data_IF_387484257248
#
_entry.id   IF_387484257248
#
_cell.length_a   1.000
_cell.length_b   1.000
_cell.length_c   1.000
_cell.angle_alpha   90.00
_cell.angle_beta   90.00
_cell.angle_gamma   90.00
#
_symmetry.space_group_name_H-M   'P 1'
#
loop_
_entity.id
_entity.type
_entity.pdbx_description
1 polymer ?
#
# COMPACT_ATOMS: atom_id res chain seq x y z
N UNK A 1 -20.82 -21.65 -23.56
CA UNK A 1 -19.93 -21.35 -23.18
C UNK A 1 -19.73 -22.74 -21.93
N UNK A 2 -19.19 -23.71 -21.93
CA UNK A 2 -19.50 -25.00 -21.16
C UNK A 2 -18.39 -24.58 -20.12
N UNK A 3 -18.94 -24.33 -18.76
CA UNK A 3 -18.74 -24.13 -17.60
C UNK A 3 -17.57 -25.49 -17.16
N UNK A 4 -16.06 -25.00 -17.57
CA UNK A 4 -15.22 -25.96 -17.08
C UNK A 4 -13.83 -25.67 -16.23
N UNK A 5 -13.85 -25.52 -15.22
CA UNK A 5 -12.95 -26.57 -14.21
C UNK A 5 -12.15 -25.37 -13.54
N UNK A 6 -12.95 -24.76 -13.03
CA UNK A 6 -11.64 -24.37 -11.49
C UNK A 6 -11.06 -25.39 -11.38
N UNK A 7 -9.82 -25.34 -11.35
CA UNK A 7 -8.77 -26.04 -10.85
C UNK A 7 -8.53 -25.87 -8.90
N UNK A 8 -8.67 -26.70 -8.40
CA UNK A 8 -8.60 -26.76 -6.80
C UNK A 8 -7.25 -26.48 -7.01
N UNK A 9 -6.54 -25.39 -5.59
CA UNK A 9 -5.32 -25.02 -5.57
C UNK A 9 -4.21 -25.91 -5.08
N UNK A 10 -4.80 -27.28 -4.96
CA UNK A 10 -3.82 -28.62 -4.33
C UNK A 10 -3.26 -28.90 -6.06
N UNK A 11 -3.53 -28.46 -6.94
CA UNK A 11 -3.27 -28.94 -8.60
C UNK A 11 -2.56 -27.96 -9.23
N UNK A 12 -2.57 -26.92 -8.60
CA UNK A 12 -1.39 -25.74 -9.25
C UNK A 12 0.05 -25.64 -8.90
N UNK A 13 0.73 -25.60 -10.09
CA UNK A 13 1.58 -25.20 -10.01
C UNK A 13 1.93 -23.94 -9.75
N UNK A 14 3.27 -23.20 -8.51
CA UNK A 14 3.33 -21.71 -8.78
C UNK A 14 3.38 -21.03 -10.25
N UNK A 15 4.15 -22.43 -11.07
CA UNK A 15 4.22 -22.10 -12.93
C UNK A 15 3.03 -21.34 -13.33
N UNK A 16 1.94 -22.45 -13.14
CA UNK A 16 0.77 -22.44 -14.10
C UNK A 16 -0.27 -21.00 -13.56
N UNK A 17 -0.10 -20.69 -12.08
CA UNK A 17 -0.89 -20.08 -11.66
C UNK A 17 -0.07 -18.58 -12.10
N UNK A 18 1.34 -17.99 -12.50
CA UNK A 18 1.94 -17.23 -13.08
C UNK A 18 1.93 -16.55 -14.48
N UNK A 19 1.10 -17.51 -15.51
CA UNK A 19 1.08 -17.48 -16.56
C UNK A 19 0.30 -16.16 -16.91
N UNK A 20 -0.38 -15.34 -16.67
CA UNK A 20 -1.09 -13.89 -17.39
C UNK A 20 -0.37 -13.23 -17.63
N UNK A 21 -0.07 -12.61 -18.44
CA UNK A 21 0.61 -11.13 -19.33
C UNK A 21 -0.29 -10.18 -17.82
N UNK A 22 0.60 -9.70 -17.08
CA UNK A 22 -0.12 -9.01 -15.54
C UNK A 22 1.10 -8.04 -15.52
N UNK A 23 0.33 -6.66 -15.69
CA UNK A 23 1.08 -5.48 -15.43
C UNK A 23 1.27 -5.25 -14.03
N UNK A 24 0.78 -6.09 -13.07
CA UNK A 24 1.02 -6.21 -11.49
C UNK A 24 2.64 -6.39 -11.29
N UNK A 25 3.17 -7.04 -12.00
CA UNK A 25 4.77 -7.46 -11.45
C UNK A 25 4.74 -8.65 -10.75
N UNK A 26 3.27 -9.23 -10.64
CA UNK A 26 2.99 -10.69 -9.88
C UNK A 26 4.24 -11.81 -10.05
N UNK A 27 4.84 -12.34 -8.91
CA UNK A 27 6.40 -13.29 -8.93
C UNK A 27 5.13 -14.74 -7.69
N UNK A 28 5.67 -15.65 -8.65
CA UNK A 28 4.64 -16.84 -8.57
C UNK A 28 5.41 -17.21 -6.90
N UNK A 29 6.82 -16.69 -6.44
CA UNK A 29 6.82 -16.60 -4.66
C UNK A 29 6.04 -16.12 -3.85
N UNK A 30 5.57 -14.91 -4.49
CA UNK A 30 4.33 -14.32 -3.61
C UNK A 30 3.29 -14.89 -3.17
N UNK A 31 3.04 -16.14 -3.75
CA UNK A 31 2.20 -17.32 -3.53
C UNK A 31 2.57 -17.66 -2.02
N UNK A 32 3.79 -18.33 -1.51
CA UNK A 32 4.36 -18.43 -0.68
C UNK A 32 4.62 -18.07 0.39
N UNK A 33 5.22 -16.33 0.51
CA UNK A 33 4.87 -15.41 1.33
C UNK A 33 3.91 -14.79 1.44
N UNK A 34 2.56 -15.02 1.27
CA UNK A 34 1.50 -14.06 0.96
C UNK A 34 -0.06 -15.05 1.44
N UNK A 35 1.10 -16.26 2.03
CA UNK A 35 -0.32 -17.09 2.43
C UNK A 35 -2.10 -16.70 1.89
N UNK A 36 -2.24 -16.97 0.84
CA UNK A 36 -3.66 -17.32 1.02
C UNK A 36 -4.53 -18.38 1.41
N UNK A 37 -5.29 -18.42 1.90
CA UNK A 37 -6.64 -19.27 2.15
C UNK A 37 -6.84 -20.50 1.02
N UNK A 38 -6.77 -19.52 -0.08
CA UNK A 38 -7.19 -20.69 -1.32
C UNK A 38 -7.28 -19.49 -2.40
N UNK A 39 -6.84 -20.37 -3.66
CA UNK A 39 -6.39 -20.03 -5.40
C UNK A 39 -7.49 -20.72 -6.24
N UNK A 40 -7.46 -19.50 -6.89
CA UNK A 40 -8.86 -19.97 -8.24
C UNK A 40 -8.31 -19.20 -9.93
N UNK A 41 -8.11 -20.78 -10.63
CA UNK A 41 -7.84 -19.89 -11.95
C UNK A 41 -8.83 -20.21 -12.74
N UNK A 42 -9.07 -19.65 -14.00
CA UNK A 42 -10.28 -19.75 -14.80
C UNK A 42 -9.24 -20.33 -16.28
N UNK A 43 -9.66 -21.32 -16.77
CA UNK A 43 -8.40 -21.97 -17.83
C UNK A 43 -9.59 -21.96 -18.98
N UNK A 44 -8.83 -22.25 -20.58
CA UNK A 44 -9.82 -21.95 -21.40
C UNK A 44 -9.83 -23.77 -21.92
N UNK A 45 -10.72 -24.32 -22.90
CA UNK A 45 -10.66 -25.66 -23.88
C UNK A 45 -9.25 -26.04 -24.26
N UNK A 46 -8.29 -24.86 -24.20
CA UNK A 46 -6.78 -25.05 -24.75
C UNK A 46 -5.94 -25.07 -23.56
N UNK A 47 -6.01 -25.15 -22.22
CA UNK A 47 -5.42 -25.29 -21.10
C UNK A 47 -4.78 -24.21 -20.68
N UNK A 48 -5.16 -22.39 -21.31
CA UNK A 48 -4.50 -21.32 -21.27
C UNK A 48 -5.26 -20.92 -19.86
N UNK A 49 -4.21 -19.94 -19.15
CA UNK A 49 -5.20 -19.17 -17.84
C UNK A 49 -5.24 -18.14 -18.19
N UNK A 50 -6.91 -17.88 -18.20
CA UNK A 50 -7.63 -16.76 -18.49
C UNK A 50 -7.63 -15.55 -17.49
N UNK A 51 -8.08 -15.98 -16.03
CA UNK A 51 -8.03 -15.34 -14.85
C UNK A 51 -7.81 -15.79 -13.64
N UNK A 52 -6.81 -15.17 -12.89
CA UNK A 52 -6.74 -15.80 -11.33
C UNK A 52 -7.59 -15.02 -10.40
N UNK A 53 -7.20 -15.50 -8.98
CA UNK A 53 -7.23 -15.00 -7.97
C UNK A 53 -7.08 -15.77 -6.52
N UNK A 54 -7.00 -14.87 -5.60
CA UNK A 54 -6.79 -15.63 -4.52
C UNK A 54 -7.93 -14.90 -2.96
N UNK A 55 -7.99 -15.75 -2.28
CA UNK A 55 -9.03 -15.53 -1.71
C UNK A 55 -8.37 -15.98 0.01
N UNK A 56 -8.31 -14.91 1.03
CA UNK A 56 -8.53 -15.02 2.40
C UNK A 56 -9.52 -14.54 3.09
N UNK A 57 -9.72 -15.47 4.34
CA UNK A 57 -10.90 -15.83 5.40
C UNK A 57 -10.34 -15.93 6.37
N UNK A 58 -9.08 -16.35 6.89
CA UNK A 58 -8.85 -16.11 8.38
C UNK A 58 -8.08 -14.97 8.96
N UNK A 59 -7.21 -14.26 8.39
CA UNK A 59 -6.14 -13.80 8.74
C UNK A 59 -6.46 -12.20 7.87
N UNK A 60 -8.25 -11.89 7.96
CA UNK A 60 -8.44 -10.57 7.20
C UNK A 60 -8.72 -9.62 8.30
N UNK A 61 -8.99 -8.22 7.87
CA UNK A 61 -9.49 -6.75 8.79
C UNK A 61 -10.90 -7.55 8.94
N UNK A 62 -11.07 -6.41 10.07
CA UNK A 62 -12.93 -6.74 10.43
C UNK A 62 -12.90 -5.51 10.30
N UNK A 63 -14.57 -5.04 9.76
CA UNK A 63 -15.31 -4.29 9.22
C UNK A 63 -16.81 -3.81 9.93
N UNK A 64 -16.93 -2.83 10.50
CA UNK A 64 -17.92 -2.91 11.68
C UNK A 64 -17.95 -3.68 12.65
N UNK A 65 -17.14 -4.78 12.97
CA UNK A 65 -17.17 -6.26 13.95
C UNK A 65 -17.50 -7.11 13.31
N UNK A 66 -17.69 -7.56 11.81
CA UNK A 66 -17.84 -8.63 11.06
C UNK A 66 -16.56 -9.04 10.30
N UNK A 67 -16.92 -10.37 10.47
CA UNK A 67 -15.93 -11.04 9.83
C UNK A 67 -15.99 -10.32 7.83
N UNK A 68 -14.66 -9.81 6.91
CA UNK A 68 -14.83 -9.63 6.02
C UNK A 68 -13.77 -10.99 5.48
N UNK A 69 -14.32 -11.46 3.75
CA UNK A 69 -13.17 -12.18 3.31
C UNK A 69 -12.14 -10.99 2.32
N UNK A 70 -11.03 -11.29 1.52
CA UNK A 70 -10.58 -10.44 0.64
C UNK A 70 -10.14 -11.32 -0.60
N UNK A 71 -10.22 -10.57 -1.80
CA UNK A 71 -9.70 -11.30 -3.02
C UNK A 71 -8.79 -10.12 -3.79
N UNK A 72 -7.72 -10.67 -3.68
CA UNK A 72 -6.28 -10.60 -4.33
C UNK A 72 -5.77 -11.63 -5.13
N UNK A 73 -4.48 -10.80 -5.63
CA UNK A 73 -3.99 -11.44 -6.82
C UNK A 73 -4.25 -11.50 -8.30
N UNK A 74 -5.27 -10.40 -7.98
CA UNK A 74 -6.45 -10.83 -9.46
C UNK A 74 -5.50 -10.03 -10.79
N UNK A 75 -5.71 -11.20 -11.70
CA UNK A 75 -5.16 -10.54 -12.58
C UNK A 75 -6.45 -11.58 -13.97
N UNK A 76 -6.83 -10.89 -14.81
CA UNK A 76 -7.66 -11.43 -16.01
C UNK A 76 -7.11 -10.90 -17.35
N UNK A 77 -7.43 -11.73 -18.35
CA UNK A 77 -6.80 -11.71 -19.69
C UNK A 77 -8.10 -10.60 -20.79
N UNK A 78 -9.15 -11.18 -20.10
CA UNK A 78 -10.71 -10.83 -20.56
C UNK A 78 -11.85 -10.56 -19.38
N UNK A 79 -13.06 -9.68 -19.41
CA UNK A 79 -14.06 -9.49 -18.31
C UNK A 79 -14.48 -10.72 -18.15
N UNK A 80 -14.70 -11.51 -19.19
CA UNK A 80 -16.10 -13.08 -19.10
C UNK A 80 -14.93 -13.85 -18.15
N UNK A 81 -13.77 -14.17 -18.04
CA UNK A 81 -12.95 -15.21 -17.37
C UNK A 81 -13.25 -13.87 -15.95
N UNK A 82 -12.72 -12.54 -15.78
CA UNK A 82 -12.20 -11.99 -15.07
C UNK A 82 -13.74 -12.27 -13.79
N UNK A 83 -15.02 -11.77 -14.44
CA UNK A 83 -15.91 -12.28 -13.60
C UNK A 83 -16.06 -13.16 -13.15
N UNK A 84 -15.94 -14.36 -13.97
CA UNK A 84 -16.01 -15.80 -13.72
C UNK A 84 -14.95 -16.19 -12.14
N UNK A 85 -13.77 -16.17 -12.00
CA UNK A 85 -12.81 -15.43 -10.86
C UNK A 85 -13.63 -15.06 -9.63
N UNK A 86 -14.09 -13.74 -9.86
CA UNK A 86 -14.72 -12.87 -8.59
C UNK A 86 -15.88 -13.54 -8.38
N UNK A 87 -17.03 -14.22 -8.94
CA UNK A 87 -17.87 -14.87 -8.98
C UNK A 87 -17.14 -15.70 -7.90
N UNK A 88 -16.61 -16.72 -8.09
CA UNK A 88 -16.04 -18.14 -7.48
C UNK A 88 -15.92 -17.61 -6.21
N UNK A 89 -14.60 -16.83 -6.15
CA UNK A 89 -14.10 -16.20 -5.00
C UNK A 89 -15.27 -15.99 -4.33
N UNK A 90 -16.09 -14.81 -4.75
CA UNK A 90 -17.04 -14.53 -3.51
C UNK A 90 -18.01 -15.71 -3.13
N UNK A 91 -18.26 -17.10 -3.97
CA UNK A 91 -18.86 -18.21 -3.98
C UNK A 91 -18.28 -18.99 -2.32
N UNK A 92 -17.16 -18.90 -2.42
CA UNK A 92 -16.01 -19.56 -1.41
C UNK A 92 -16.30 -18.72 0.15
N UNK A 93 -16.15 -17.34 -0.13
CA UNK A 93 -15.70 -16.65 0.77
C UNK A 93 -17.25 -16.54 2.16
N UNK A 94 -18.49 -16.77 1.21
CA UNK A 94 -19.53 -16.89 1.42
C UNK A 94 -19.78 -18.22 2.39
N UNK A 95 -19.14 -19.05 1.26
CA UNK A 95 -19.05 -20.60 2.10
C UNK A 95 -18.51 -20.86 3.51
N UNK A 96 -17.69 -19.73 3.63
CA UNK A 96 -16.67 -20.12 5.06
C UNK A 96 -17.08 -19.07 6.05
N UNK A 97 -18.44 -17.98 5.57
CA UNK A 97 -18.86 -17.27 6.86
C UNK A 97 -18.37 -16.09 6.67
N UNK A 98 -18.58 -15.48 5.99
CA UNK A 98 -17.49 -13.72 5.23
C UNK A 98 -18.90 -12.92 5.14
N UNK A 99 -19.17 -12.30 5.90
CA UNK A 99 -20.32 -11.40 5.57
C UNK A 99 -20.18 -10.40 4.18
N UNK A 100 -18.82 -10.00 3.92
CA UNK A 100 -18.51 -9.27 2.88
C UNK A 100 -17.60 -9.35 2.28
N UNK A 101 -17.38 -9.57 1.09
CA UNK A 101 -16.01 -9.37 0.26
C UNK A 101 -15.47 -8.12 0.51
N UNK A 102 -14.44 -7.92 0.06
CA UNK A 102 -13.32 -6.80 0.19
C UNK A 102 -12.12 -7.28 -1.42
N UNK A 103 -12.32 -5.88 -2.20
CA UNK A 103 -10.63 -6.40 -3.03
C UNK A 103 -10.76 -5.48 -3.83
N UNK A 104 -9.95 -4.91 -4.74
CA UNK A 104 -8.66 -6.07 -4.83
C UNK A 104 -8.11 -5.98 -3.14
N UNK A 105 -7.36 -6.32 -2.50
CA UNK A 105 -6.65 -7.01 -1.31
C UNK A 105 -5.87 -8.10 -0.99
N UNK A 106 -4.64 -8.07 -0.51
CA UNK A 106 -4.27 -9.31 -0.56
C UNK A 106 -4.04 -9.88 0.98
N UNK A 107 -5.38 -9.83 1.31
CA UNK A 107 -5.01 -10.53 2.71
C UNK A 107 -5.38 -9.15 3.55
N UNK A 108 -4.95 -8.07 3.47
CA UNK A 108 -4.67 -6.74 4.59
C UNK A 108 -4.00 -5.47 3.68
N UNK A 109 -3.65 -5.20 4.67
CA UNK A 109 -3.45 -3.22 4.20
C UNK A 109 -1.90 -2.94 3.89
N UNK A 110 -1.30 -4.41 4.71
CA UNK A 110 0.55 -4.19 4.33
C UNK A 110 1.02 -4.72 2.65
N UNK A 111 0.32 -5.06 2.45
CA UNK A 111 -0.03 -6.02 0.85
C UNK A 111 -0.45 -5.13 -0.42
N UNK A 112 -0.49 -5.51 -1.17
CA UNK A 112 -1.27 -5.27 -2.73
C UNK A 112 -2.74 -5.20 -2.40
N UNK A 113 -2.78 -3.59 -2.00
CA UNK A 113 -4.53 -3.71 -2.29
C UNK A 113 -4.91 -2.33 -3.25
N UNK A 114 -6.38 -1.99 -3.47
CA UNK A 114 -6.58 -1.27 -4.01
C UNK A 114 -7.01 -0.67 -5.86
N UNK A 115 -7.18 -0.81 -6.63
CA UNK A 115 -7.16 -0.55 -8.12
C UNK A 115 -6.90 1.13 -8.23
N UNK A 116 -6.26 1.07 -9.36
CA UNK A 116 -6.20 2.67 -9.88
C UNK A 116 -6.93 2.48 -10.39
N UNK A 117 -8.23 3.84 -10.15
CA UNK A 117 -9.85 4.25 -10.99
C UNK A 117 -9.41 5.69 -11.62
N UNK A 118 -8.66 6.37 -11.80
CA UNK A 118 -8.81 7.43 -12.39
C UNK A 118 -6.75 7.94 -12.47
N UNK A 119 -6.61 7.22 -13.34
CA UNK A 119 -5.42 7.43 -13.97
C UNK A 119 -4.53 8.72 -14.17
N UNK A 120 -5.28 9.55 -14.31
CA UNK A 120 -4.47 11.19 -14.73
C UNK A 120 -3.80 11.30 -16.10
N UNK A 121 -2.97 12.12 -16.20
CA UNK A 121 -1.76 11.82 -17.59
C UNK A 121 -0.33 11.72 -16.63
N UNK A 122 -0.10 11.79 -15.39
CA UNK A 122 1.16 11.46 -15.36
C UNK A 122 1.60 9.86 -15.32
N UNK A 123 3.12 9.89 -15.42
CA UNK A 123 3.53 8.54 -15.36
C UNK A 123 3.17 7.58 -14.39
N UNK A 124 3.88 6.08 -14.44
CA UNK A 124 3.56 5.57 -13.14
C UNK A 124 4.99 5.84 -12.32
N UNK A 125 4.53 5.63 -10.80
CA UNK A 125 5.94 5.72 -9.79
C UNK A 125 5.84 4.58 -8.95
N UNK A 126 7.30 4.28 -8.19
CA UNK A 126 7.88 3.31 -7.52
C UNK A 126 6.55 3.25 -6.38
N UNK A 127 6.36 1.94 -6.54
CA UNK A 127 5.19 1.02 -5.27
C UNK A 127 4.28 1.88 -5.43
N UNK A 128 4.02 2.13 -6.84
CA UNK A 128 2.61 2.07 -6.68
C UNK A 128 1.69 0.70 -7.68
N UNK A 129 0.41 0.51 -7.11
CA UNK A 129 -0.52 -0.76 -7.79
C UNK A 129 -0.64 -0.14 -9.29
N UNK A 130 -0.18 -1.51 -10.15
CA UNK A 130 -0.86 -1.57 -11.11
C UNK A 130 -1.87 -2.21 -11.46
N UNK A 131 -2.65 -1.89 -12.74
CA UNK A 131 -4.28 -3.14 -13.22
C UNK A 131 -4.41 -2.21 -14.22
N UNK A 132 -5.08 -3.04 -15.42
CA UNK A 132 -6.08 -2.57 -16.24
C UNK A 132 -7.08 -1.59 -15.81
N UNK A 133 -7.29 -0.72 -17.02
CA UNK A 133 -8.86 -0.02 -16.22
C UNK A 133 -10.00 -0.68 -16.64
N UNK A 134 -10.16 -2.23 -17.48
CA UNK A 134 -11.17 -3.18 -17.25
C UNK A 134 -11.14 -3.86 -16.12
N UNK A 135 -10.34 -3.72 -15.04
CA UNK A 135 -10.55 -4.83 -13.44
C UNK A 135 -11.39 -3.82 -12.69
N UNK A 136 -11.04 -2.90 -12.42
CA UNK A 136 -12.46 -2.26 -11.53
C UNK A 136 -13.69 -2.25 -12.17
N UNK A 137 -13.85 -2.37 -13.36
CA UNK A 137 -15.48 -2.80 -13.83
C UNK A 137 -15.31 -3.90 -14.17
N UNK A 138 -14.88 -4.95 -14.04
CA UNK A 138 -15.17 -6.20 -13.67
C UNK A 138 -15.74 -6.84 -12.31
N UNK A 139 -14.94 -5.95 -11.09
CA UNK A 139 -15.57 -5.70 -9.74
C UNK A 139 -16.88 -5.53 -9.72
N UNK A 140 -17.14 -3.67 -9.84
CA UNK A 140 -18.51 -3.36 -10.21
C UNK A 140 -19.43 -4.11 -11.03
N UNK A 141 -18.57 -4.90 -12.07
CA UNK A 141 -20.01 -5.77 -12.36
C UNK A 141 -20.38 -7.37 -11.81
N UNK A 142 -19.75 -7.37 -10.81
CA UNK A 142 -19.59 -8.36 -9.85
C UNK A 142 -20.48 -8.02 -8.95
N UNK A 143 -20.88 -6.43 -8.66
CA UNK A 143 -21.55 -6.57 -7.85
C UNK A 143 -20.56 -5.30 -6.37
N UNK A 144 -19.75 -5.25 -6.88
CA UNK A 144 -18.85 -4.60 -5.74
C UNK A 144 -18.65 -2.70 -6.18
N UNK A 145 -18.96 -1.89 -4.66
CA UNK A 145 -19.41 -0.98 -4.89
C UNK A 145 -17.75 -0.42 -4.08
N UNK A 146 -17.48 1.04 -4.65
CA UNK A 146 -16.31 1.66 -3.90
C UNK A 146 -16.41 1.67 -2.38
N UNK A 147 -15.81 1.22 -1.41
CA UNK A 147 -15.97 1.25 -0.06
C UNK A 147 -14.84 2.05 0.32
N UNK A 148 -13.31 2.94 0.02
CA UNK A 148 -12.93 3.12 0.19
C UNK A 148 -12.01 4.24 -0.81
N UNK A 149 -11.74 5.65 -0.27
CA UNK A 149 -10.95 6.00 -1.77
C UNK A 149 -9.59 6.56 -0.86
N UNK A 150 -8.83 6.74 -1.85
CA UNK A 150 -7.27 7.42 -1.98
C UNK A 150 -6.82 7.95 -3.49
N UNK A 151 -6.19 8.72 -2.94
CA UNK A 151 -5.63 9.67 -3.97
C UNK A 151 -3.78 9.91 -3.83
N UNK A 152 -3.32 10.25 -5.01
CA UNK A 152 -1.43 10.74 -4.96
C UNK A 152 -1.82 11.71 -5.19
N UNK A 153 -0.95 12.57 -5.13
CA UNK A 153 -0.64 13.94 -5.13
C UNK A 153 0.71 14.44 -5.46
N UNK A 154 1.12 15.31 -6.63
CA UNK A 154 2.24 15.54 -6.62
C UNK A 154 2.47 16.95 -6.73
N UNK A 155 4.04 17.14 -6.15
CA UNK A 155 4.20 18.44 -6.08
C UNK A 155 6.08 18.06 -6.89
N UNK A 156 5.31 19.62 -7.92
CA UNK A 156 6.26 19.74 -9.17
C UNK A 156 8.06 20.31 -8.61
N UNK A 157 8.07 21.37 -7.32
CA UNK A 157 8.38 22.44 -6.75
C UNK A 157 8.48 22.16 -5.50
N UNK A 158 9.41 21.27 -4.61
CA UNK A 158 9.74 21.18 -3.52
C UNK A 158 10.56 22.05 -3.06
N UNK A 159 11.18 22.88 -3.53
CA UNK A 159 12.43 24.00 -3.10
C UNK A 159 11.31 25.45 -2.96
N UNK A 160 10.25 25.29 -3.65
CA UNK A 160 9.75 27.24 -3.30
C UNK A 160 8.08 26.49 -2.83
N UNK A 161 7.78 25.66 -1.96
CA UNK A 161 6.67 25.40 -1.55
C UNK A 161 6.88 24.96 0.30
N UNK A 162 7.66 25.08 0.64
CA UNK A 162 8.24 24.93 1.91
C UNK A 162 7.33 25.77 2.99
N UNK A 163 6.63 24.94 4.23
CA UNK A 163 5.85 26.05 4.95
C UNK A 163 6.85 26.36 6.08
N UNK A 164 7.00 27.65 6.76
CA UNK A 164 7.45 28.14 8.01
C UNK A 164 6.97 27.35 8.86
N UNK A 165 8.49 26.37 9.38
CA UNK A 165 7.92 25.72 10.74
C UNK A 165 8.69 26.04 11.96
N UNK A 166 9.19 27.75 11.82
CA UNK A 166 9.68 27.80 13.44
C UNK A 166 9.45 28.05 14.94
N UNK A 167 8.01 28.00 14.89
CA UNK A 167 7.55 27.50 15.99
C UNK A 167 7.15 26.02 16.19
N UNK A 168 7.08 25.34 15.11
CA UNK A 168 7.07 23.49 15.80
C UNK A 168 8.63 23.31 16.21
N UNK A 169 9.46 23.97 15.48
CA UNK A 169 10.79 23.10 15.57
C UNK A 169 11.27 23.76 16.85
N UNK A 170 10.83 25.06 17.49
CA UNK A 170 11.47 25.31 18.39
C UNK A 170 10.51 24.58 19.69
N UNK A 171 9.62 23.91 19.67
CA UNK A 171 8.47 23.16 20.05
C UNK A 171 9.31 22.10 20.43
N UNK A 172 9.71 21.24 19.26
CA UNK A 172 10.42 20.03 19.66
C UNK A 172 11.73 20.41 20.19
N UNK A 173 12.25 21.20 19.97
CA UNK A 173 13.81 21.31 20.19
C UNK A 173 13.86 21.47 22.08
N UNK A 174 12.56 21.88 22.31
CA UNK A 174 11.97 22.32 24.21
C UNK A 174 11.86 20.90 24.64
N UNK A 175 11.17 20.32 24.04
CA UNK A 175 11.03 18.94 24.11
C UNK A 175 12.23 17.67 24.21
N UNK A 176 13.30 18.11 23.67
CA UNK A 176 14.42 17.34 23.55
C UNK A 176 14.23 16.44 22.12
N UNK A 177 13.21 16.46 21.18
CA UNK A 177 12.99 15.48 20.21
C UNK A 177 14.50 16.06 19.01
N UNK A 178 14.80 14.62 18.82
CA UNK A 178 16.27 14.44 18.02
C UNK A 178 15.86 14.01 16.35
N UNK A 179 15.35 14.27 15.95
CA UNK A 179 15.91 13.96 14.30
C UNK A 179 16.87 13.31 13.21
N UNK A 180 16.83 12.20 13.11
CA UNK A 180 18.50 11.93 12.15
C UNK A 180 17.98 10.70 11.02
N UNK A 181 19.25 11.20 10.42
CA UNK A 181 18.54 9.98 9.14
C UNK A 181 18.76 8.05 10.47
N UNK A 182 18.04 7.42 9.41
CA UNK A 182 18.17 5.72 10.05
C UNK A 182 19.51 5.15 10.27
N UNK A 183 19.98 4.33 11.18
CA UNK A 183 20.99 3.51 11.23
C UNK A 183 20.93 2.75 10.43
N UNK A 184 21.93 2.67 9.05
CA UNK A 184 21.05 1.58 8.45
C UNK A 184 22.76 -0.33 8.67
N UNK A 185 23.60 0.54 9.36
CA UNK A 185 24.26 -0.40 9.69
C UNK A 185 23.99 -1.06 11.30
N UNK A 186 23.21 -0.89 11.84
CA UNK A 186 22.31 -1.16 12.92
C UNK A 186 20.88 -1.19 12.78
N UNK A 187 20.18 -1.35 11.93
CA UNK A 187 18.78 -0.65 12.09
C UNK A 187 17.92 -1.65 13.15
N UNK A 188 17.86 -2.65 13.35
CA UNK A 188 17.39 -3.70 14.55
C UNK A 188 16.19 -2.84 15.65
N UNK A 189 17.35 -1.87 16.51
CA UNK A 189 16.92 -1.03 17.14
C UNK A 189 15.55 0.26 16.69
N UNK A 190 16.22 0.67 15.65
CA UNK A 190 15.13 1.57 14.87
C UNK A 190 14.03 1.19 14.14
N UNK A 191 14.36 -0.03 13.85
CA UNK A 191 13.43 -0.94 13.19
C UNK A 191 12.04 -1.42 14.35
N UNK A 192 12.53 -1.98 15.23
CA UNK A 192 11.54 -2.11 16.11
C UNK A 192 10.72 -0.65 16.67
N UNK A 193 11.95 0.55 16.87
CA UNK A 193 11.17 1.74 17.28
C UNK A 193 10.17 2.15 16.32
N UNK A 194 10.09 1.83 14.86
CA UNK A 194 9.42 2.38 14.02
C UNK A 194 8.63 1.35 14.40
N UNK A 195 8.42 0.04 14.22
CA UNK A 195 7.35 -0.73 14.57
C UNK A 195 5.94 -0.47 15.53
N UNK A 196 6.44 0.12 16.84
CA UNK A 196 5.61 0.64 17.89
C UNK A 196 5.21 1.49 17.55
N UNK A 197 5.16 2.82 16.67
CA UNK A 197 5.39 3.84 15.99
C UNK A 197 4.01 3.41 15.28
N UNK A 198 4.34 2.43 14.39
CA UNK A 198 3.20 2.28 13.18
C UNK A 198 1.96 1.35 14.12
N UNK A 199 2.38 0.60 14.92
CA UNK A 199 1.46 -0.22 15.61
C UNK A 199 0.03 0.69 16.35
N UNK A 200 1.01 2.12 17.20
CA UNK A 200 0.27 2.63 17.84
C UNK A 200 -0.58 4.04 17.23
N UNK A 201 0.09 4.16 16.22
CA UNK A 201 -0.54 5.61 15.16
C UNK A 201 -1.77 4.43 14.19
N UNK A 202 -1.17 3.25 13.85
CA UNK A 202 -2.49 2.99 12.82
C UNK A 202 -3.46 2.04 13.01
N UNK A 203 -3.12 2.20 14.49
CA UNK A 203 -4.71 0.94 15.13
C UNK A 203 -5.73 1.23 14.87
N UNK A 204 -6.37 2.15 14.92
CA UNK A 204 -7.33 2.58 14.63
C UNK A 204 -7.87 3.30 12.96
N UNK A 205 -7.11 2.98 12.31
CA UNK A 205 -6.76 2.80 10.95
C UNK A 205 -7.62 2.32 10.25
N UNK A 206 -8.13 2.44 9.07
CA UNK A 206 -9.14 1.51 8.44
C UNK A 206 -8.64 0.67 7.84
N UNK A 207 -9.56 -0.52 8.37
CA UNK A 207 -8.94 -1.69 8.05
C UNK A 207 -7.31 -2.61 8.56
N UNK A 208 -6.91 -1.39 9.40
CA UNK A 208 -5.49 -2.41 10.19
C UNK A 208 -5.68 -3.26 10.66
N UNK A 209 -5.25 -3.90 10.14
CA UNK A 209 -4.40 -5.69 10.62
C UNK A 209 -3.14 -5.47 11.23
N UNK A 210 -2.72 -6.33 12.47
CA UNK A 210 -1.28 -6.07 12.96
C UNK A 210 -0.78 -7.15 12.70
N UNK A 211 0.53 -6.50 11.93
CA UNK A 211 1.78 -7.26 11.18
C UNK A 211 2.77 -7.86 12.59
N UNK A 212 3.07 -9.48 12.30
CA UNK A 212 4.17 -9.10 13.70
C UNK A 212 5.58 -8.51 13.41
N UNK A 213 6.70 -8.74 14.73
CA UNK A 213 7.84 -7.79 14.24
C UNK A 213 8.35 -8.52 13.29
N UNK A 214 8.56 -9.65 13.03
CA UNK A 214 9.11 -10.02 12.48
C UNK A 214 9.02 -10.26 10.56
N UNK A 215 7.79 -10.07 10.76
CA UNK A 215 7.18 -9.96 9.34
C UNK A 215 7.23 -8.33 8.84
N UNK A 216 7.19 -7.81 9.83
CA UNK A 216 7.34 -6.29 9.69
C UNK A 216 8.98 -5.92 9.27
N UNK A 217 10.20 -6.64 9.91
CA UNK A 217 11.24 -6.51 9.90
C UNK A 217 11.49 -7.03 8.42
N UNK A 218 10.90 -8.26 8.08
CA UNK A 218 11.29 -8.71 6.77
C UNK A 218 10.89 -7.86 5.55
N UNK A 219 9.50 -6.81 5.62
CA UNK A 219 9.11 -6.04 4.81
C UNK A 219 10.04 -5.25 4.29
N UNK A 220 11.01 -4.10 5.45
CA UNK A 220 11.54 -3.28 5.65
C UNK A 220 13.06 -3.32 5.54
N UNK A 221 13.81 -4.27 5.87
CA UNK A 221 14.98 -4.30 6.07
C UNK A 221 16.27 -4.96 4.67
N UNK A 222 15.39 -5.62 3.71
CA UNK A 222 15.74 -5.15 2.17
C UNK A 222 15.38 -4.37 1.50
N UNK A 223 14.94 -3.19 2.24
CA UNK A 223 14.68 -1.86 1.26
C UNK A 223 15.68 -0.70 2.23
N UNK A 224 15.93 -1.19 3.15
CA UNK A 224 17.19 -0.60 3.99
C UNK A 224 18.43 -0.21 3.48
N UNK A 225 18.94 -1.92 2.60
CA UNK A 225 19.70 -1.76 2.01
C UNK A 225 20.05 -0.96 0.32
N UNK A 226 18.77 -0.92 -0.13
CA UNK A 226 18.63 0.13 -1.26
C UNK A 226 18.16 1.79 -1.25
N UNK A 227 18.13 2.04 -0.26
CA UNK A 227 17.56 3.45 -0.08
C UNK A 227 18.82 4.65 0.60
N UNK A 228 19.14 5.69 0.35
CA UNK A 228 19.61 6.57 1.39
C UNK A 228 19.27 6.88 2.48
N UNK A 229 19.82 6.52 3.30
CA UNK A 229 19.70 6.62 4.67
C UNK A 229 18.85 8.28 5.17
N UNK A 230 19.58 9.47 3.88
CA UNK A 230 18.52 10.74 4.23
C UNK A 230 17.19 10.58 3.91
N UNK A 231 16.97 9.84 3.34
CA UNK A 231 15.10 9.81 2.58
C UNK A 231 14.47 8.60 4.14
N UNK A 232 15.22 8.43 4.81
CA UNK A 232 13.95 7.53 6.23
C UNK A 232 14.85 8.53 7.11
N UNK A 233 14.23 9.45 7.88
CA UNK A 233 14.37 10.24 9.14
C UNK A 233 13.68 9.86 10.28
N UNK A 234 14.49 9.25 11.38
CA UNK A 234 13.82 9.13 12.28
C UNK A 234 13.95 9.89 13.41
N UNK A 235 12.40 10.36 14.31
CA UNK A 235 12.65 11.22 15.50
C UNK A 235 12.67 10.40 16.34
N UNK A 236 13.46 10.92 17.87
CA UNK A 236 13.53 9.98 18.97
C UNK A 236 13.10 11.43 19.95
N UNK A 237 12.82 10.95 21.21
CA UNK A 237 12.76 11.47 22.04
C UNK A 237 13.46 10.56 23.70
N UNK A 238 14.00 10.90 24.67
CA UNK A 238 14.32 10.30 25.67
C UNK A 238 15.26 8.93 25.27
N UNK A 239 15.95 8.87 24.15
CA UNK A 239 16.09 7.81 23.28
C UNK A 239 14.95 6.86 22.55
N UNK A 240 13.72 7.02 22.70
CA UNK A 240 12.40 6.11 21.84
C UNK A 240 12.21 6.89 20.75
N UNK A 241 11.73 5.99 19.94
CA UNK A 241 11.03 6.44 18.46
C UNK A 241 9.69 6.76 18.52
N UNK A 242 9.38 8.14 18.19
CA UNK A 242 8.21 8.55 18.85
C UNK A 242 7.40 9.08 17.27
N UNK A 243 8.56 8.84 15.90
CA UNK A 243 7.76 9.28 14.92
C UNK A 243 8.94 8.90 13.72
N UNK A 244 8.43 8.76 12.42
CA UNK A 244 9.36 8.78 10.70
C UNK A 244 8.94 9.10 9.85
N UNK A 245 9.79 9.33 8.62
CA UNK A 245 9.30 9.51 7.62
C UNK A 245 10.14 8.61 6.68
N UNK A 246 9.49 7.98 5.81
CA UNK A 246 10.08 7.30 4.43
C UNK A 246 9.87 7.50 3.19
N UNK A 247 10.59 8.05 2.28
CA UNK A 247 10.31 8.43 1.26
C UNK A 247 11.46 8.04 0.04
N UNK A 248 11.18 7.14 -0.54
CA UNK A 248 12.10 6.68 -1.19
C UNK A 248 12.38 6.94 -3.01
N UNK A 249 13.57 7.10 -3.75
CA UNK A 249 13.64 7.73 -4.83
C UNK A 249 12.56 6.84 -5.51
N UNK A 250 11.65 7.88 -6.74
CA UNK A 250 11.06 7.13 -8.12
C UNK A 250 12.09 6.05 -8.75
N UNK A 251 12.26 4.93 -8.56
CA UNK A 251 12.71 4.21 -9.22
C UNK A 251 12.86 3.83 -10.66
N UNK A 252 10.98 4.17 -10.82
CA UNK A 252 11.10 3.70 -12.22
C UNK A 252 11.28 5.05 -13.25
N UNK A 253 11.95 5.87 -13.02
CA UNK A 253 12.40 6.86 -13.60
C UNK A 253 13.88 6.44 -14.31
N UNK A 254 13.99 5.31 -14.18
CA UNK A 254 15.82 4.99 -14.24
C UNK A 254 16.41 5.53 -15.39
N UNK A 255 15.67 5.25 -16.83
CA UNK A 255 15.77 5.70 -17.82
C UNK A 255 16.20 6.85 -17.85
N UNK A 256 16.32 8.24 -16.93
CA UNK A 256 16.32 9.54 -16.79
C UNK A 256 17.03 9.99 -16.01
N UNK A 257 17.62 11.03 -15.25
CA UNK A 257 18.32 10.99 -14.10
C UNK A 257 16.87 11.00 -12.96
N UNK A 258 17.31 10.31 -11.66
CA UNK A 258 16.18 10.68 -10.78
C UNK A 258 15.89 12.20 -10.45
N UNK A 259 14.66 12.76 -10.40
CA UNK A 259 14.51 13.56 -10.12
C UNK A 259 13.20 14.03 -8.97
N UNK A 260 12.47 12.86 -8.67
CA UNK A 260 11.65 12.65 -8.12
C UNK A 260 11.48 11.45 -6.59
N UNK A 261 10.85 11.73 -5.34
CA UNK A 261 10.97 11.05 -4.62
C UNK A 261 9.70 10.76 -4.29
N UNK A 262 9.10 9.61 -3.64
CA UNK A 262 8.01 9.44 -3.05
C UNK A 262 7.40 9.04 -1.57
N UNK A 263 6.89 10.15 -0.90
CA UNK A 263 6.83 9.85 0.22
C UNK A 263 5.27 8.85 0.95
N UNK A 264 6.34 7.92 1.36
CA UNK A 264 5.41 6.39 0.93
C UNK A 264 4.56 6.40 2.50
N UNK A 265 5.47 6.75 3.58
CA UNK A 265 5.12 6.98 4.66
C UNK A 265 5.35 7.21 6.03
N UNK A 266 4.57 7.85 6.70
CA UNK A 266 5.01 8.40 7.67
C UNK A 266 3.94 8.53 8.77
N UNK A 267 4.51 8.46 10.43
CA UNK A 267 3.49 8.01 11.36
C UNK A 267 4.54 8.40 12.64
N UNK A 268 3.79 9.09 13.75
CA UNK A 268 3.92 9.45 14.71
C UNK A 268 3.29 8.75 16.07
N UNK A 269 3.77 9.11 17.29
CA UNK A 269 3.02 8.65 18.40
C UNK A 269 1.68 9.40 18.34
N UNK A 270 1.08 9.03 18.35
CA UNK A 270 -0.53 9.47 19.29
C UNK A 270 -0.46 10.06 20.14
N UNK A 271 0.48 11.03 20.70
CA UNK A 271 0.23 11.82 21.72
C UNK A 271 0.65 13.05 21.68
N UNK A 272 -0.29 14.03 22.35
CA UNK A 272 -0.31 15.59 22.05
C UNK A 272 0.79 16.73 22.25
N UNK A 273 1.96 15.81 22.91
CA UNK A 273 2.96 16.59 23.23
C UNK A 273 3.71 16.64 21.58
N UNK A 274 3.32 15.52 20.91
CA UNK A 274 4.18 15.61 19.39
C UNK A 274 3.86 16.37 18.31
N UNK A 275 2.45 17.16 18.69
CA UNK A 275 1.58 17.69 17.46
C UNK A 275 2.52 18.54 16.83
N UNK A 276 2.67 18.45 15.41
CA UNK A 276 3.57 19.44 15.06
C UNK A 276 4.46 18.62 14.44
N UNK A 277 5.20 17.37 14.89
CA UNK A 277 6.17 16.94 14.39
C UNK A 277 6.31 16.17 13.16
N UNK A 278 5.16 15.44 12.68
CA UNK A 278 5.14 15.02 11.18
C UNK A 278 5.46 15.75 10.28
N UNK A 279 5.20 17.22 10.74
CA UNK A 279 5.11 18.60 9.52
C UNK A 279 6.51 18.63 9.45
N UNK A 280 7.29 18.89 10.44
CA UNK A 280 8.49 18.52 10.66
C UNK A 280 9.52 17.59 10.47
N UNK A 281 9.41 16.44 10.41
CA UNK A 281 9.97 15.35 9.75
C UNK A 281 9.82 15.37 8.23
N UNK A 282 8.61 15.47 7.80
CA UNK A 282 7.95 15.67 6.31
C UNK A 282 9.10 17.02 5.78
N UNK A 283 9.44 18.40 6.31
CA UNK A 283 10.01 19.40 5.69
C UNK A 283 11.51 18.87 5.92
N UNK A 284 11.82 18.24 6.62
CA UNK A 284 13.10 18.13 7.15
C UNK A 284 13.66 16.91 6.07
N UNK A 285 12.65 15.90 5.26
CA UNK A 285 13.26 15.40 4.59
C UNK A 285 12.79 15.71 2.88
N UNK A 286 11.94 16.93 2.89
CA UNK A 286 12.26 17.86 1.71
C UNK A 286 13.16 18.20 1.41
N UNK A 287 14.20 19.12 2.43
CA UNK A 287 15.40 19.88 2.76
C UNK A 287 16.49 18.50 2.11
N UNK A 288 16.17 17.94 2.72
CA UNK A 288 17.02 16.26 2.32
C UNK A 288 17.79 16.05 0.95
N UNK A 289 16.28 15.65 0.51
CA UNK A 289 16.11 15.36 -0.78
C UNK A 289 16.57 16.25 -1.83
N UNK A 290 15.90 17.81 -1.44
CA UNK A 290 17.05 19.12 -2.27
C UNK A 290 18.28 19.47 -2.21
N UNK A 291 18.89 18.59 -0.98
CA UNK A 291 20.28 18.70 -1.13
C UNK A 291 20.74 17.40 -1.78
N UNK A 292 20.12 16.83 -2.41
CA UNK A 292 20.70 15.54 -3.04
C UNK A 292 19.88 15.79 -4.22
N UNK A 293 19.40 17.11 -4.47
CA UNK A 293 18.80 17.44 -6.20
C UNK A 293 17.60 16.81 -6.62
N UNK A 294 17.00 16.10 -5.77
CA UNK A 294 16.10 16.18 -6.17
C UNK A 294 14.36 17.36 -6.71
N UNK A 295 13.73 17.09 -7.19
CA UNK A 295 13.31 18.34 -7.17
C UNK A 295 11.49 18.23 -7.34
N UNK A 296 11.04 17.15 -7.01
CA UNK A 296 9.76 16.95 -7.10
C UNK A 296 9.83 15.31 -6.51
N UNK A 297 7.99 16.06 -5.34
CA UNK A 297 8.08 14.89 -4.36
C UNK A 297 6.37 14.56 -4.91
N UNK A 298 6.46 13.39 -4.71
CA UNK A 298 4.66 12.41 -4.34
C UNK A 298 4.68 11.69 -3.56
N UNK A 299 3.34 12.66 -2.82
CA UNK A 299 2.38 11.61 -1.31
C UNK A 299 1.71 10.86 -2.02
N UNK A 300 2.05 9.84 -1.31
CA UNK A 300 1.72 8.60 -2.48
C UNK A 300 0.56 7.93 -1.48
N UNK A 301 -0.79 7.48 -2.20
CA UNK A 301 -1.78 6.45 -1.35
C UNK A 301 -2.15 6.81 0.09
N UNK A 302 -2.60 8.11 0.08
CA UNK A 302 -3.16 8.85 0.77
C UNK A 302 -4.76 8.35 1.13
N UNK A 303 -5.32 8.04 2.08
CA UNK A 303 -6.32 7.82 2.59
C UNK A 303 -7.45 9.16 2.11
N UNK A 304 -8.47 9.21 1.97
CA UNK A 304 -9.19 10.34 2.01
C UNK A 304 -9.71 11.09 3.00
N UNK A 305 -9.84 10.46 3.72
CA UNK A 305 -10.21 10.97 4.81
C UNK A 305 -9.22 11.19 6.21
N UNK A 306 -8.21 10.99 5.64
CA UNK A 306 -6.88 10.87 6.39
C UNK A 306 -6.32 12.24 6.80
N UNK A 307 -6.03 12.66 8.06
CA UNK A 307 -5.32 14.25 8.45
C UNK A 307 -3.82 14.34 7.54
N UNK A 308 -3.02 13.67 7.40
CA UNK A 308 -2.07 13.75 6.54
C UNK A 308 -2.40 14.47 4.87
N UNK A 309 -3.46 13.96 3.92
CA UNK A 309 -3.98 14.76 3.26
C UNK A 309 -3.86 16.35 3.11
N UNK A 310 -4.63 16.96 4.73
CA UNK A 310 -3.83 18.35 4.82
C UNK A 310 -2.81 18.88 4.79
N UNK A 311 -1.52 18.10 4.93
CA UNK A 311 -0.35 18.16 4.84
C UNK A 311 0.53 18.48 3.42
N UNK A 312 -0.55 17.60 2.84
CA UNK A 312 0.52 17.59 1.27
C UNK A 312 -0.50 19.14 0.67
N UNK A 313 -1.72 18.65 0.52
CA UNK A 313 -2.39 19.64 -0.28
C UNK A 313 -2.49 21.28 -0.35
N UNK A 314 -1.73 21.74 0.22
CA UNK A 314 -1.46 23.10 0.09
C UNK A 314 -0.32 23.15 -0.17
N UNK A 315 0.41 22.35 -1.05
CA UNK A 315 1.68 22.39 -1.86
C UNK A 315 1.75 21.53 -3.08
N UNK A 316 0.90 20.96 -3.51
CA UNK A 316 0.36 19.70 -4.13
C UNK A 316 -0.63 19.66 -5.09
N UNK A 317 -0.75 19.31 -7.10
CA UNK A 317 -2.06 19.10 -6.93
C UNK A 317 -2.35 17.56 -7.29
N UNK A 318 -3.54 17.03 -7.54
CA UNK A 318 -3.91 15.92 -7.70
C UNK A 318 -3.61 14.88 -8.99
N UNK A 319 -3.06 13.87 -8.85
CA UNK A 319 -2.27 13.33 -9.78
C UNK A 319 -2.67 11.66 -10.34
N UNK A 320 -3.54 11.17 -8.90
CA UNK A 320 -4.36 10.05 -9.34
C UNK A 320 -5.20 9.62 -8.05
N UNK A 321 -5.98 8.88 -8.48
CA UNK A 321 -7.43 8.36 -7.73
C UNK A 321 -6.81 6.88 -7.76
N UNK A 322 -7.83 6.14 -6.36
CA UNK A 322 -7.63 4.72 -6.10
C UNK A 322 -8.66 4.24 -5.45
N UNK A 323 -9.27 2.80 -5.72
CA UNK A 323 -10.58 2.64 -5.04
C UNK A 323 -10.09 1.03 -3.91
N UNK A 324 -10.38 0.96 -3.02
CA UNK A 324 -11.27 -0.48 -2.32
C UNK A 324 -12.39 -0.46 -2.43
N UNK A 325 -13.05 -1.80 -3.05
CA UNK A 325 -14.51 -2.32 -3.23
C UNK A 325 -14.48 -3.14 -2.28
N UNK A 326 -15.84 -2.99 -1.65
CA UNK A 326 -17.19 -4.29 -1.29
C UNK A 326 -18.25 -4.83 -1.65
N UNK A 327 -18.57 -6.04 -1.65
CA UNK A 327 -20.26 -6.25 -1.57
C UNK A 327 -20.15 -7.38 -0.56
N UNK A 328 -21.39 -6.38 0.09
CA UNK A 328 -22.24 -7.48 1.06
C UNK A 328 -22.29 -8.74 -0.26
N UNK A 329 -21.98 -10.02 0.87
CA UNK A 329 -22.18 -11.35 0.63
C UNK A 329 -23.66 -12.31 1.33
N UNK A 330 -24.37 -11.58 2.78
CA UNK A 330 -25.08 -11.70 3.19
C UNK A 330 -26.73 -11.02 2.48
N UNK A 331 -26.86 -11.67 1.58
CA UNK A 331 -28.58 -11.52 0.60
C UNK A 331 -29.57 -12.41 1.67
#
# INVERSE_FOLDING_TARGET
MDHKDYIHPAEFSADDYGEIDDPTGFESELLSSEVADQHFAVIDPQNSLRARCSVWWRDTPCLHGERVGTIGHYAATDSTAGRAAIRQAMHCLRAHGCATALGPMNGNTWRSYRFIVDRGTAPPFFLEPTNPDSWPVDFTACGFDPLSWYVSEINFDIANRQPELGSLRQKMDRLGVQIAPINVDDSADDLDGIYDVVCASFRDSFLYTPLDRESFRGIYEPLLQKIDPRLMLVARHAGRVVGFVFAPPDYLQQARSIDTIVIKTFAILPDKCYTGLGRVLIVDMLHNALDMGYTTAISALMHTENRSQKISSDCAGPMRRYALFAKSLTS
#
